data_IF_237742152196
#
_entry.id   IF_237742152196
#
_cell.length_a   1.000
_cell.length_b   1.000
_cell.length_c   1.000
_cell.angle_alpha   90.00
_cell.angle_beta   90.00
_cell.angle_gamma   90.00
#
_symmetry.space_group_name_H-M   'P 1'
#
loop_
_entity.id
_entity.type
_entity.pdbx_description
1 polymer ?
#
# COMPACT_ATOMS: atom_id res chain seq x y z
N UNK A 1 1.32 6.87 12.29
CA UNK A 1 0.90 7.74 10.98
C UNK A 1 -0.31 6.90 10.53
N UNK A 2 -1.17 7.16 9.89
CA UNK A 2 -2.25 7.02 9.81
C UNK A 2 -2.75 6.90 8.18
N UNK A 3 -3.43 6.05 7.85
CA UNK A 3 -3.93 6.22 6.21
C UNK A 3 -5.44 5.79 6.10
N UNK A 4 -5.82 6.01 4.81
CA UNK A 4 -7.24 5.57 4.88
C UNK A 4 -6.82 4.83 3.68
N UNK A 5 -8.51 3.74 4.09
CA UNK A 5 -8.56 2.12 2.96
C UNK A 5 -9.16 2.86 2.22
N UNK A 6 -8.79 2.23 0.90
CA UNK A 6 -9.46 2.54 -0.58
C UNK A 6 -10.72 1.92 -0.22
N UNK A 7 -12.01 2.07 -0.31
CA UNK A 7 -13.32 1.34 -0.59
C UNK A 7 -13.84 1.21 -2.06
N UNK A 8 -13.45 2.47 -3.23
CA UNK A 8 -13.55 2.27 -4.42
C UNK A 8 -13.27 1.52 -4.94
N UNK A 9 -13.93 0.41 -6.16
CA UNK A 9 -13.16 -0.23 -7.51
C UNK A 9 -12.72 0.44 -8.02
N UNK A 10 -13.27 1.69 -8.66
CA UNK A 10 -12.47 1.78 -10.03
C UNK A 10 -11.16 2.80 -9.26
N UNK A 11 -10.80 2.80 -8.30
CA UNK A 11 -9.58 3.55 -7.65
C UNK A 11 -8.44 2.30 -7.34
N UNK A 12 -8.85 1.14 -7.02
CA UNK A 12 -8.32 0.28 -7.33
C UNK A 12 -7.86 -0.16 -9.20
N UNK A 13 -8.35 -0.12 -9.94
CA UNK A 13 -8.23 0.03 -11.30
C UNK A 13 -7.30 0.99 -11.77
N UNK A 14 -7.60 2.04 -11.16
CA UNK A 14 -6.97 3.09 -12.18
C UNK A 14 -5.59 3.40 -11.58
N UNK A 15 -5.05 2.46 -10.02
CA UNK A 15 -3.80 2.40 -9.69
C UNK A 15 -3.39 1.32 -10.57
N UNK A 16 -4.23 -0.11 -11.10
CA UNK A 16 -3.33 -0.74 -11.71
C UNK A 16 -3.19 -0.17 -12.65
N UNK A 17 -4.11 0.26 -13.29
CA UNK A 17 -3.79 1.32 -15.24
C UNK A 17 -2.77 2.11 -15.05
N UNK A 18 -2.59 3.21 -14.20
CA UNK A 18 -1.68 4.90 -14.49
C UNK A 18 -0.70 4.35 -13.47
N UNK A 19 -0.99 3.37 -12.66
CA UNK A 19 0.16 3.67 -11.22
C UNK A 19 1.60 3.48 -11.23
N UNK A 20 2.79 3.81 -10.83
CA UNK A 20 3.91 3.19 -11.52
C UNK A 20 3.60 2.05 -10.01
N UNK A 21 4.48 0.82 -10.91
CA UNK A 21 4.32 -0.64 -10.25
C UNK A 21 5.54 -1.15 -9.82
N UNK A 22 6.18 -1.94 -8.81
CA UNK A 22 7.25 -2.41 -8.37
C UNK A 22 6.44 -3.92 -7.54
N UNK A 23 6.97 -4.43 -8.39
CA UNK A 23 6.94 -6.06 -7.94
C UNK A 23 8.15 -6.61 -7.50
N UNK A 24 7.82 -7.24 -6.06
CA UNK A 24 8.91 -8.25 -4.75
C UNK A 24 8.62 -9.72 -5.43
N UNK A 25 9.01 -10.46 -4.00
CA UNK A 25 8.56 -12.22 -4.14
C UNK A 25 7.45 -11.94 -3.54
N UNK A 26 7.29 -11.36 -2.67
CA UNK A 26 5.78 -11.17 -1.92
C UNK A 26 4.82 -10.70 -2.32
N UNK A 27 5.51 -9.26 -2.58
CA UNK A 27 3.98 -8.48 -3.26
C UNK A 27 4.40 -7.91 -4.72
N UNK A 28 3.20 -6.94 -4.92
CA UNK A 28 3.26 -6.20 -6.21
C UNK A 28 2.42 -4.70 -5.54
N UNK A 29 3.20 -3.55 -5.77
CA UNK A 29 3.31 -2.56 -5.54
C UNK A 29 2.68 -1.33 -6.39
N UNK A 30 1.47 -0.98 -5.86
CA UNK A 30 1.11 0.22 -7.62
C UNK A 30 0.70 1.43 -6.23
N UNK A 31 1.53 3.14 -7.18
CA UNK A 31 1.47 4.24 -7.01
C UNK A 31 0.87 4.77 -7.56
N UNK A 32 0.16 5.54 -7.40
CA UNK A 32 -0.53 6.74 -7.96
C UNK A 32 -0.89 8.34 -7.19
N UNK A 33 -0.41 9.55 -8.12
CA UNK A 33 -1.10 10.42 -6.91
C UNK A 33 -2.41 10.58 -6.80
N UNK A 34 -2.94 10.86 -5.76
CA UNK A 34 -4.25 11.21 -5.40
C UNK A 34 -5.21 12.48 -5.21
N UNK A 35 -5.02 12.71 -6.97
CA UNK A 35 -5.63 14.43 -7.16
C UNK A 35 -6.70 14.62 -6.66
N UNK A 36 -7.65 13.51 -6.23
CA UNK A 36 -9.14 13.89 -5.52
C UNK A 36 -8.66 14.55 -4.15
N UNK A 37 -7.71 13.59 -3.67
CA UNK A 37 -7.78 14.30 -2.30
C UNK A 37 -6.50 15.18 -1.83
N UNK A 38 -5.77 15.76 -3.43
CA UNK A 38 -4.88 17.03 -2.96
C UNK A 38 -5.95 18.18 -3.63
N UNK A 39 -6.95 18.16 -4.75
CA UNK A 39 -7.74 19.41 -4.66
C UNK A 39 -9.20 19.83 -3.64
N UNK A 40 -9.38 18.45 -2.74
CA UNK A 40 -9.76 18.57 -1.28
C UNK A 40 -9.02 19.47 -0.31
N UNK A 41 -7.83 18.82 -0.31
CA UNK A 41 -7.22 19.70 0.25
C UNK A 41 -6.79 21.27 0.25
N UNK A 42 -6.87 21.60 -1.24
CA UNK A 42 -6.79 23.16 -1.34
C UNK A 42 -7.92 23.86 -1.03
N UNK A 43 -9.07 22.91 -0.68
CA UNK A 43 -10.54 24.03 -0.71
C UNK A 43 -10.60 23.66 1.04
N UNK A 44 -9.91 22.57 1.71
CA UNK A 44 -9.69 22.73 2.82
C UNK A 44 -8.23 22.81 3.21
N UNK A 45 -7.69 23.86 3.88
CA UNK A 45 -6.63 24.22 4.36
C UNK A 45 -5.77 23.08 5.71
N UNK A 46 -6.89 23.06 6.19
CA UNK A 46 -6.93 22.33 7.71
C UNK A 46 -6.75 20.60 7.38
N UNK A 47 -7.10 20.19 6.47
CA UNK A 47 -7.10 18.70 6.57
C UNK A 47 -5.72 18.37 5.70
N UNK A 48 -5.52 17.44 6.19
CA UNK A 48 -4.08 17.11 5.80
C UNK A 48 -4.08 16.00 4.71
N UNK A 49 -3.27 15.70 3.81
CA UNK A 49 -3.79 14.96 2.90
C UNK A 49 -2.73 14.19 2.95
N UNK A 50 -3.38 12.61 3.28
CA UNK A 50 -2.94 11.52 3.87
C UNK A 50 -2.73 10.59 2.23
N UNK A 51 -1.89 9.08 2.17
CA UNK A 51 -2.46 8.28 1.41
C UNK A 51 -3.87 7.06 1.96
N UNK A 52 -4.28 6.92 0.44
CA UNK A 52 -5.13 6.01 0.50
C UNK A 52 -4.56 4.27 0.05
N UNK A 53 -4.84 3.80 1.23
CA UNK A 53 -3.97 2.40 0.78
C UNK A 53 -5.08 1.10 0.92
N UNK A 54 -4.84 0.28 -0.24
CA UNK A 54 -5.49 -1.18 -0.61
C UNK A 54 -4.66 -2.12 -0.53
N UNK A 55 -5.40 -3.36 0.45
CA UNK A 55 -4.84 -4.71 0.19
C UNK A 55 -5.61 -5.23 -0.48
N UNK A 56 -5.14 -5.96 -1.46
CA UNK A 56 -5.18 -7.48 -2.29
C UNK A 56 -5.00 -8.64 -1.98
N UNK A 57 -5.47 -9.39 -2.45
CA UNK A 57 -5.14 -10.62 -2.03
C UNK A 57 -5.90 -11.67 -2.89
N UNK A 58 -5.48 -12.32 -3.96
CA UNK A 58 -6.62 -13.15 -4.75
C UNK A 58 -6.81 -14.46 -4.28
N UNK A 59 -7.99 -14.63 -4.50
CA UNK A 59 -8.61 -15.83 -4.01
C UNK A 59 -8.10 -17.11 -4.65
N UNK A 60 -6.65 -16.99 -5.67
CA UNK A 60 -5.97 -18.07 -6.27
C UNK A 60 -5.09 -18.96 -4.55
N UNK A 61 -4.67 -17.44 -3.42
CA UNK A 61 -3.99 -17.51 -2.90
C UNK A 61 -4.80 -18.86 -1.40
N UNK A 62 -5.92 -18.78 -1.72
CA UNK A 62 -6.18 -19.80 -0.52
C UNK A 62 -7.64 -19.17 -0.08
N UNK A 63 -7.83 -19.98 0.91
CA UNK A 63 -9.43 -20.00 1.23
C UNK A 63 -9.73 -18.35 2.03
N UNK A 64 -11.19 -18.00 2.77
CA UNK A 64 -11.30 -16.48 3.30
C UNK A 64 -10.39 -16.60 4.55
N UNK A 65 -10.20 -17.57 5.45
CA UNK A 65 -9.52 -17.34 6.94
C UNK A 65 -7.30 -17.70 6.08
N UNK A 66 -7.21 -18.10 5.11
CA UNK A 66 -6.02 -17.39 4.66
C UNK A 66 -5.42 -15.86 4.39
N UNK A 67 -6.59 -15.79 3.41
CA UNK A 67 -6.02 -14.63 2.35
C UNK A 67 -7.11 -13.57 3.90
N UNK A 68 -7.24 -13.50 4.82
CA UNK A 68 -7.23 -12.69 5.97
C UNK A 68 -6.06 -12.73 6.96
N UNK A 69 -5.84 -13.88 7.01
CA UNK A 69 -3.75 -13.54 7.92
C UNK A 69 -3.20 -13.51 6.44
N UNK A 70 -3.22 -13.25 5.43
CA UNK A 70 -2.54 -12.10 4.34
C UNK A 70 -2.52 -11.20 4.35
N UNK A 71 -3.93 -10.72 4.62
CA UNK A 71 -4.30 -9.36 4.56
C UNK A 71 -3.52 -8.42 6.23
N UNK A 72 -3.70 -9.27 6.81
CA UNK A 72 -3.36 -9.06 8.58
C UNK A 72 -1.42 -9.01 8.26
N UNK A 73 -0.53 -9.72 7.69
CA UNK A 73 0.67 -9.77 8.13
C UNK A 73 1.00 -8.29 6.97
N UNK A 74 0.21 -8.37 5.44
CA UNK A 74 0.73 -7.17 5.09
C UNK A 74 0.21 -5.88 5.61
N UNK A 75 -0.49 -5.71 6.80
CA UNK A 75 -1.12 -4.23 7.72
C UNK A 75 -0.31 -4.54 8.45
N UNK A 76 0.65 -4.99 9.48
CA UNK A 76 1.21 -4.73 10.60
C UNK A 76 2.21 -4.72 9.92
N UNK A 77 3.20 -5.28 8.94
CA UNK A 77 4.38 -5.38 7.80
C UNK A 77 4.28 -3.30 7.77
N UNK A 78 3.37 -3.28 6.87
CA UNK A 78 3.20 -1.63 6.36
C UNK A 78 3.70 -0.68 7.82
N UNK A 79 2.59 -1.04 8.70
CA UNK A 79 2.77 -0.10 10.02
C UNK A 79 4.18 -0.10 10.53
N UNK A 80 4.17 -1.20 10.84
CA UNK A 80 5.98 -1.41 11.30
C UNK A 80 6.84 -0.60 10.31
N UNK A 81 6.87 -0.87 9.20
CA UNK A 81 7.66 0.04 8.18
C UNK A 81 7.10 1.71 8.67
N UNK A 82 6.28 2.17 8.71
CA UNK A 82 5.82 3.70 8.90
C UNK A 82 6.06 4.15 10.46
N UNK A 83 6.48 3.21 11.38
CA UNK A 83 6.98 3.36 12.72
C UNK A 83 8.98 4.00 12.12
N UNK A 84 9.48 2.97 11.57
CA UNK A 84 10.64 3.35 11.27
C UNK A 84 11.01 4.71 10.28
N UNK A 85 10.09 4.86 9.41
CA UNK A 85 10.69 5.72 8.08
C UNK A 85 9.20 6.34 7.55
N UNK A 86 9.19 7.13 7.58
CA UNK A 86 8.59 8.02 6.98
C UNK A 86 7.98 8.18 4.85
N UNK A 87 6.60 7.54 4.24
CA UNK A 87 6.05 7.72 3.08
C UNK A 87 5.86 8.96 2.56
N UNK A 88 5.87 9.65 1.50
CA UNK A 88 5.81 10.46 0.84
C UNK A 88 4.04 10.34 1.02
N UNK A 89 3.14 11.56 1.32
CA UNK A 89 1.50 11.65 1.35
C UNK A 89 0.91 11.96 0.42
N UNK A 90 -0.03 11.68 0.12
CA UNK A 90 -1.42 12.12 -0.89
C UNK A 90 -1.18 10.91 -2.39
N UNK A 91 -0.82 9.76 -1.84
CA UNK A 91 -1.42 9.34 -2.97
C UNK A 91 -1.87 7.61 -2.63
N UNK A 92 -2.59 7.01 -4.10
CA UNK A 92 -2.81 6.08 -3.69
C UNK A 92 -2.43 4.71 -4.18
N UNK A 93 -2.26 3.75 -2.83
CA UNK A 93 -1.08 2.94 -2.87
C UNK A 93 -1.98 1.71 -2.92
N UNK A 94 -1.87 0.57 -3.64
CA UNK A 94 -2.30 -0.98 -3.43
C UNK A 94 -1.24 -1.80 -3.45
N UNK A 95 -1.27 -3.11 -2.18
CA UNK A 95 -0.04 -3.72 -2.01
C UNK A 95 -1.13 -4.56 -2.52
N UNK A 96 -0.79 -5.59 -3.70
CA UNK A 96 -1.55 -6.99 -4.02
C UNK A 96 -0.24 -8.19 -3.48
N UNK A 97 -0.67 -8.46 -2.75
CA UNK A 97 0.07 -10.18 -1.92
C UNK A 97 0.36 -10.93 -3.39
N UNK A 98 1.47 -11.85 -3.49
CA UNK A 98 1.80 -12.79 -3.94
C UNK A 98 2.18 -14.10 -3.47
N UNK A 99 2.02 -15.29 -4.22
CA UNK A 99 2.56 -16.55 -4.10
C UNK A 99 3.35 -16.35 -2.72
N UNK A 100 4.25 -15.83 -2.45
CA UNK A 100 5.87 -16.18 -1.78
C UNK A 100 4.96 -15.62 -0.22
N UNK A 101 3.76 -14.75 0.14
CA UNK A 101 3.32 -13.92 1.07
C UNK A 101 2.69 -14.99 1.85
N UNK A 102 2.36 -16.40 1.46
CA UNK A 102 1.87 -17.12 2.24
C UNK A 102 2.87 -17.80 3.10
N UNK A 103 3.73 -18.09 2.82
CA UNK A 103 5.10 -18.43 4.14
C UNK A 103 5.62 -16.92 4.89
N UNK A 104 5.37 -16.12 4.45
CA UNK A 104 5.96 -14.97 4.93
C UNK A 104 5.29 -14.55 6.50
N UNK A 105 6.28 -13.72 7.36
CA UNK A 105 5.78 -13.23 8.55
C UNK A 105 5.84 -11.83 8.22
N UNK A 106 5.13 -11.01 8.99
CA UNK A 106 5.21 -9.42 9.10
C UNK A 106 6.53 -8.86 9.02
N UNK A 107 7.19 -9.00 10.02
CA UNK A 107 8.53 -8.55 9.30
C UNK A 107 9.60 -8.66 8.00
N UNK A 108 8.95 -9.66 7.58
CA UNK A 108 9.18 -10.30 5.92
C UNK A 108 9.16 -9.44 5.10
N UNK A 109 7.48 -9.45 5.23
CA UNK A 109 6.71 -8.54 4.57
C UNK A 109 6.63 -6.38 4.21
N UNK A 110 7.43 -6.69 5.48
CA UNK A 110 8.24 -5.12 6.50
C UNK A 110 9.27 -4.56 5.21
N UNK A 111 10.31 -5.85 5.20
CA UNK A 111 11.29 -5.56 4.39
C UNK A 111 10.86 -5.80 2.83
N UNK A 112 10.29 -6.50 2.22
CA UNK A 112 9.38 -6.45 0.93
C UNK A 112 8.87 -5.26 1.05
N UNK A 113 8.43 -4.29 1.32
CA UNK A 113 7.76 -3.28 1.25
C UNK A 113 8.69 -2.52 0.82
N UNK A 114 9.89 -2.06 1.81
CA UNK A 114 10.47 -1.22 2.05
C UNK A 114 11.52 -1.34 0.83
N UNK A 115 11.61 -2.55 0.49
CA UNK A 115 12.56 -2.13 -0.97
C UNK A 115 11.20 -1.66 -1.85
N UNK A 116 10.04 -2.30 -1.94
CA UNK A 116 9.43 -1.65 -2.70
C UNK A 116 9.54 -0.51 -3.14
N UNK A 117 8.79 0.15 -1.74
CA UNK A 117 8.77 1.71 -1.50
C UNK A 117 9.73 2.34 -1.72
N UNK A 118 10.92 2.02 -1.79
CA UNK A 118 12.46 2.80 -1.80
C UNK A 118 12.57 2.78 -3.95
N UNK A 119 12.55 1.87 -4.57
CA UNK A 119 12.51 2.00 -5.72
C UNK A 119 11.68 2.92 -6.28
N UNK A 120 10.13 2.68 -5.73
CA UNK A 120 9.32 3.78 -6.34
C UNK A 120 9.51 5.46 -5.65
N UNK A 121 10.20 5.14 -4.74
CA UNK A 121 10.57 6.89 -4.47
C UNK A 121 9.66 7.38 -3.37
N UNK A 122 8.97 6.50 -2.83
CA UNK A 122 7.73 7.17 -1.71
C UNK A 122 8.27 7.35 -0.39
N UNK A 123 9.91 7.05 -0.06
CA UNK A 123 10.60 7.00 1.17
C UNK A 123 10.77 8.51 0.84
N UNK A 124 10.21 9.28 2.18
CA UNK A 124 10.40 10.56 2.52
C UNK A 124 11.80 10.76 3.59
N UNK A 125 13.37 10.79 2.72
CA UNK A 125 14.33 11.39 3.35
C UNK A 125 14.48 12.21 3.77
N UNK A 126 15.06 12.17 5.35
CA UNK A 126 15.18 13.61 6.19
C UNK A 126 16.23 14.72 5.36
#
# INVERSE_FOLDING_TARGET
MKFRAICENHLYQKAYSKGKRQVTNAVAVYVLPDYAAKRLARSHPERRVTNRIGLTVSTKLGSAVVRSRIRRILREGLRSLEKELSLKQGFLIVIAARGAALSMKSTEIREELRVAFRKLGMIQEP
#
